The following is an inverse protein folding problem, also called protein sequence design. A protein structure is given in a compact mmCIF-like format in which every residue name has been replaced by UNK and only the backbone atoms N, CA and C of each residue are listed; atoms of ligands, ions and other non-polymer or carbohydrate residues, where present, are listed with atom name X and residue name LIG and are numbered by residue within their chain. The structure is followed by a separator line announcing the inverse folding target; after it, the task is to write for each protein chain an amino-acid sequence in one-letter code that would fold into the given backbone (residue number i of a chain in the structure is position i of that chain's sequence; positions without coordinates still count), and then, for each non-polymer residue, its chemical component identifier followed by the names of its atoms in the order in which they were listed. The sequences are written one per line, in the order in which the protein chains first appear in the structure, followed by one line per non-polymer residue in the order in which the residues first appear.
data_IF_337149658413
#
_entry.id   IF_337149658413
#
_cell.length_a   1.000
_cell.length_b   1.000
_cell.length_c   1.000
_cell.angle_alpha   90.00
_cell.angle_beta   90.00
_cell.angle_gamma   90.00
#
_symmetry.space_group_name_H-M   'P 1'
#
loop_
_entity.id
_entity.type
_entity.pdbx_description
1 polymer ?
#
# COMPACT_ATOMS: atom_id res chain seq x y z
N UNK A 1 -11.89 -45.01 46.56
CA UNK A 1 -12.98 -45.46 45.36
C UNK A 1 -13.74 -43.55 45.19
N UNK A 2 -14.53 -42.70 46.02
CA UNK A 2 -15.04 -41.74 45.47
C UNK A 2 -13.84 -40.78 45.33
N UNK A 3 -12.40 -40.26 45.85
CA UNK A 3 -11.61 -39.65 45.08
C UNK A 3 -10.90 -40.15 43.60
N UNK A 4 -10.84 -41.45 43.20
CA UNK A 4 -10.97 -41.52 42.10
C UNK A 4 -12.06 -41.24 41.20
N UNK A 5 -12.64 -41.02 41.50
CA UNK A 5 -14.33 -40.73 40.79
C UNK A 5 -13.82 -39.14 40.60
N UNK A 6 -13.49 -38.14 41.70
CA UNK A 6 -13.44 -36.64 41.55
C UNK A 6 -12.06 -36.36 40.60
N UNK A 7 -11.07 -37.16 40.79
CA UNK A 7 -9.84 -36.88 39.77
C UNK A 7 -9.95 -37.51 38.80
N UNK A 8 -10.82 -37.97 38.23
CA UNK A 8 -11.21 -38.48 36.61
C UNK A 8 -12.25 -37.55 36.14
N UNK A 9 -13.24 -36.67 36.95
CA UNK A 9 -13.93 -35.93 36.40
C UNK A 9 -13.56 -34.47 36.13
N UNK A 10 -12.39 -34.09 36.99
CA UNK A 10 -11.23 -33.15 36.89
C UNK A 10 -10.48 -33.70 35.75
N UNK A 11 -9.70 -34.62 35.35
CA UNK A 11 -9.62 -34.69 34.17
C UNK A 11 -10.17 -34.45 33.16
N UNK A 12 -11.24 -35.34 32.78
CA UNK A 12 -12.52 -35.06 32.08
C UNK A 12 -12.88 -33.61 31.66
N UNK A 13 -12.62 -32.60 32.31
CA UNK A 13 -13.37 -31.31 32.08
C UNK A 13 -11.94 -30.29 31.72
N UNK A 14 -11.15 -30.75 32.03
CA UNK A 14 -9.90 -30.36 31.19
C UNK A 14 -9.62 -30.84 29.58
N UNK A 15 -9.97 -31.68 29.47
CA UNK A 15 -9.87 -32.12 27.67
C UNK A 15 -11.28 -31.52 26.95
N UNK A 16 -12.47 -30.79 27.50
CA UNK A 16 -13.42 -30.19 26.70
C UNK A 16 -12.99 -28.50 26.47
N UNK A 17 -12.12 -28.33 27.16
CA UNK A 17 -11.31 -26.78 26.68
C UNK A 17 -10.35 -26.79 25.62
N UNK A 18 -9.93 -27.50 25.01
CA UNK A 18 -9.40 -27.60 23.80
C UNK A 18 -10.23 -27.78 22.36
N UNK A 19 -11.77 -28.17 22.46
CA UNK A 19 -12.70 -28.61 21.43
C UNK A 19 -13.37 -27.40 21.08
N UNK A 20 -13.56 -26.23 22.34
CA UNK A 20 -13.82 -25.06 21.95
C UNK A 20 -12.85 -24.08 20.92
N UNK A 21 -12.58 -24.78 20.25
CA UNK A 21 -11.50 -23.93 18.44
C UNK A 21 -12.47 -22.56 17.86
N UNK A 22 -12.49 -21.63 18.31
CA UNK A 22 -13.30 -20.63 17.88
C UNK A 22 -12.54 -20.42 16.65
N UNK A 23 -13.29 -20.66 15.66
CA UNK A 23 -12.97 -20.48 14.04
C UNK A 23 -12.48 -19.02 13.90
N UNK A 24 -11.19 -19.15 13.71
CA UNK A 24 -10.71 -17.89 13.50
C UNK A 24 -10.93 -16.88 12.28
N UNK A 25 -11.93 -16.22 12.19
CA UNK A 25 -12.49 -15.72 10.96
C UNK A 25 -10.84 -15.21 9.77
N UNK A 26 -11.66 -15.62 8.38
CA UNK A 26 -10.71 -15.50 7.47
C UNK A 26 -10.19 -14.51 7.47
N UNK A 27 -8.43 -14.08 6.44
CA UNK A 27 -8.25 -12.51 6.51
C UNK A 27 -9.00 -12.25 4.98
N UNK A 28 -9.43 -11.44 5.13
CA UNK A 28 -9.51 -10.59 3.77
C UNK A 28 -8.41 -9.97 3.26
N UNK A 29 -8.62 -10.23 1.53
CA UNK A 29 -7.58 -9.81 1.20
C UNK A 29 -7.79 -8.66 0.70
N UNK A 30 -7.35 -7.24 0.04
CA UNK A 30 -7.65 -6.33 -0.59
C UNK A 30 -6.33 -5.60 -1.56
N UNK A 31 -6.88 -5.05 -2.88
CA UNK A 31 -6.23 -4.71 -3.90
C UNK A 31 -6.45 -3.20 -4.71
N UNK A 32 -5.57 -2.67 -5.17
CA UNK A 32 -5.87 -1.56 -6.06
C UNK A 32 -5.72 -1.36 -7.32
N UNK A 33 -6.80 -1.14 -7.93
CA UNK A 33 -6.81 -1.05 -9.54
C UNK A 33 -7.05 0.24 -10.13
N UNK A 34 -6.25 0.44 -11.00
CA UNK A 34 -6.09 1.71 -11.56
C UNK A 34 -7.48 1.63 -12.44
N UNK A 35 -8.58 3.03 -12.62
CA UNK A 35 -9.58 2.97 -13.14
C UNK A 35 -8.84 3.05 -14.63
N UNK A 36 -9.91 2.16 -15.37
CA UNK A 36 -9.89 1.88 -16.48
C UNK A 36 -10.12 3.24 -17.66
N UNK A 37 -9.10 4.14 -17.63
CA UNK A 37 -9.71 5.37 -18.34
C UNK A 37 -9.65 4.97 -19.73
N UNK A 38 -10.52 5.20 -20.42
CA UNK A 38 -11.30 5.32 -21.69
C UNK A 38 -11.52 6.68 -21.76
N UNK A 39 -10.76 7.65 -22.09
CA UNK A 39 -10.90 9.00 -22.11
C UNK A 39 -10.26 9.98 -21.75
N UNK A 40 -9.56 11.22 -22.89
CA UNK A 40 -8.50 12.10 -22.94
C UNK A 40 -6.98 12.02 -22.68
N UNK A 41 -6.57 10.61 -23.95
CA UNK A 41 -5.82 10.96 -24.55
C UNK A 41 -5.44 12.72 -25.17
N UNK A 42 -4.70 13.69 -24.27
CA UNK A 42 -4.48 14.83 -25.15
C UNK A 42 -3.36 13.89 -25.48
N UNK A 43 -3.86 14.41 -26.95
CA UNK A 43 -2.01 14.61 -28.11
C UNK A 43 -0.85 15.13 -27.74
N UNK A 44 -0.03 14.39 -27.29
CA UNK A 44 0.96 15.37 -26.72
C UNK A 44 1.87 15.55 -27.97
N UNK A 45 2.61 15.88 -28.48
CA UNK A 45 3.26 16.65 -29.36
C UNK A 45 4.06 16.98 -29.09
N UNK A 46 5.58 16.02 -28.84
CA UNK A 46 6.38 15.81 -28.45
C UNK A 46 7.54 15.11 -28.45
N UNK A 47 8.96 15.02 -29.14
CA UNK A 47 9.89 13.64 -29.12
C UNK A 47 9.24 12.99 -27.45
N UNK A 48 9.20 11.69 -27.94
CA UNK A 48 8.77 10.94 -26.66
C UNK A 48 9.67 10.87 -26.02
N UNK A 49 9.89 11.56 -25.01
CA UNK A 49 11.00 10.76 -23.42
C UNK A 49 10.75 9.58 -23.23
N UNK A 50 11.92 8.84 -22.75
CA UNK A 50 11.50 7.51 -21.73
C UNK A 50 11.63 8.08 -20.37
N UNK A 51 10.98 7.35 -19.44
CA UNK A 51 10.97 7.37 -18.27
C UNK A 51 11.26 6.24 -17.27
N UNK A 52 12.13 6.60 -16.39
CA UNK A 52 12.19 5.13 -15.38
C UNK A 52 11.35 5.54 -14.05
N UNK A 53 10.93 4.71 -13.90
CA UNK A 53 10.94 4.37 -11.74
C UNK A 53 11.53 4.01 -11.25
N UNK A 54 12.16 4.82 -10.29
CA UNK A 54 12.69 4.68 -9.08
C UNK A 54 12.03 3.49 -8.09
N UNK A 55 12.80 2.64 -7.49
CA UNK A 55 11.65 1.89 -6.20
C UNK A 55 11.64 2.90 -5.29
N UNK A 56 10.29 3.11 -5.27
CA UNK A 56 9.86 3.67 -4.53
C UNK A 56 10.31 3.54 -2.80
N UNK A 57 10.13 4.21 -1.85
CA UNK A 57 10.27 4.75 -0.46
C UNK A 57 9.70 4.68 0.42
N UNK A 58 9.85 4.04 1.77
CA UNK A 58 8.71 4.02 2.68
C UNK A 58 9.14 4.30 4.56
N UNK A 59 8.34 3.92 4.92
CA UNK A 59 8.57 3.84 6.68
C UNK A 59 8.17 2.14 6.65
N UNK A 60 9.11 1.31 7.44
CA UNK A 60 7.68 0.38 8.15
C UNK A 60 7.09 -0.42 7.67
N UNK A 61 6.02 0.93 8.33
CA UNK A 61 4.32 0.47 8.41
C UNK A 61 4.08 0.44 6.90
N UNK A 62 4.49 1.24 6.16
CA UNK A 62 3.87 1.09 4.51
C UNK A 62 4.39 -0.11 3.40
N UNK A 63 5.33 -0.61 4.37
CA UNK A 63 5.70 -2.01 3.61
C UNK A 63 5.58 -3.48 3.92
N UNK A 64 4.83 -2.82 4.59
CA UNK A 64 4.01 -4.46 5.34
C UNK A 64 3.22 -4.69 4.03
N UNK A 65 2.30 -5.66 4.27
CA UNK A 65 0.64 -5.84 3.48
C UNK A 65 -0.45 -5.51 4.32
N UNK A 66 0.43 -5.11 5.90
CA UNK A 66 -1.27 -4.49 6.31
C UNK A 66 -1.88 -3.38 6.17
N UNK A 67 -2.89 -3.83 6.70
CA UNK A 67 -3.68 -2.51 7.00
C UNK A 67 -3.54 -1.54 7.50
N UNK A 68 -2.97 0.09 7.71
CA UNK A 68 -2.51 0.46 8.98
C UNK A 68 -3.80 1.62 9.05
N UNK A 69 -3.89 1.70 10.20
CA UNK A 69 -4.84 2.91 11.04
C UNK A 69 -3.90 3.49 11.97
N UNK A 70 -4.22 4.78 12.38
CA UNK A 70 -3.95 5.52 13.01
C UNK A 70 -5.17 6.22 14.13
N UNK A 71 -5.23 6.15 15.26
CA UNK A 71 -6.08 6.55 16.32
C UNK A 71 -5.31 7.68 17.13
N UNK A 72 -5.67 7.99 18.29
CA UNK A 72 -5.59 9.51 19.15
C UNK A 72 -4.35 8.95 19.56
N UNK A 73 -3.62 7.92 19.79
CA UNK A 73 -2.23 7.34 20.48
C UNK A 73 -1.04 8.11 19.61
N UNK A 74 -1.41 8.59 18.73
CA UNK A 74 -0.35 9.00 17.53
C UNK A 74 0.54 7.95 17.01
N UNK A 75 -0.23 6.42 17.28
CA UNK A 75 0.12 5.26 16.94
C UNK A 75 0.00 4.56 15.59
N UNK A 76 0.54 3.70 14.94
CA UNK A 76 0.04 2.52 13.76
C UNK A 76 -0.38 1.63 15.01
N UNK A 77 -1.69 1.19 14.18
CA UNK A 77 -2.44 -0.32 14.77
C UNK A 77 -2.32 -0.56 13.13
N UNK A 78 -2.91 -2.27 13.39
CA UNK A 78 -3.10 -2.82 12.05
C UNK A 78 -4.72 -3.72 12.51
N UNK A 79 -4.96 -3.88 10.85
CA UNK A 79 -6.55 -4.65 11.39
C UNK A 79 -6.55 -5.94 11.05
N UNK A 80 -6.80 -6.87 12.37
CA UNK A 80 -6.39 -8.26 12.57
C UNK A 80 -6.65 -9.44 11.47
N UNK A 81 -8.14 -8.86 10.72
CA UNK A 81 -8.88 -9.61 9.52
C UNK A 81 -8.38 -8.78 8.37
N UNK A 82 -7.70 -7.97 7.48
CA UNK A 82 -7.80 -7.50 6.76
C UNK A 82 -6.64 -6.74 6.60
N UNK A 83 -5.97 -7.22 5.27
CA UNK A 83 -4.64 -7.11 4.60
C UNK A 83 -4.37 -6.23 2.73
N UNK A 84 -3.73 -5.90 2.51
CA UNK A 84 -3.26 -5.63 1.40
C UNK A 84 -2.77 -7.15 0.52
N UNK A 85 -2.74 -6.81 -0.35
CA UNK A 85 -2.42 -8.15 -1.29
C UNK A 85 -0.86 -8.32 -1.79
N UNK A 86 -0.88 -6.62 -1.40
CA UNK A 86 0.84 -6.80 -1.35
C UNK A 86 0.98 -4.87 -0.56
N UNK A 87 2.36 -5.08 -0.41
CA UNK A 87 3.03 -3.72 0.54
C UNK A 87 1.64 -2.01 -0.56
N UNK A 88 1.42 -1.36 0.10
CA UNK A 88 0.95 -0.45 -0.13
C UNK A 88 2.16 0.83 -1.11
N UNK A 89 3.25 0.38 -1.11
CA UNK A 89 4.43 1.01 -2.05
C UNK A 89 4.57 0.23 -3.31
N UNK A 90 4.53 -0.96 -3.01
CA UNK A 90 4.45 -1.88 -4.68
C UNK A 90 3.02 -1.33 -5.29
N UNK A 91 1.73 -1.28 -4.55
CA UNK A 91 0.87 -0.99 -5.29
C UNK A 91 0.84 -0.26 -5.66
N UNK A 92 1.11 1.18 -5.60
CA UNK A 92 1.02 2.55 -5.45
C UNK A 92 1.85 2.25 -6.59
N UNK A 93 3.24 2.03 -6.68
CA UNK A 93 4.28 2.13 -7.50
C UNK A 93 3.65 1.30 -8.81
N UNK A 94 2.83 -0.18 -8.84
CA UNK A 94 2.34 -0.84 -10.45
C UNK A 94 0.94 0.69 -10.80
N UNK A 95 -0.05 0.79 -9.76
CA UNK A 95 -1.00 1.37 -10.41
C UNK A 95 -0.48 2.93 -10.74
N UNK A 96 0.88 4.00 -10.98
CA UNK A 96 1.28 4.86 -11.27
C UNK A 96 1.98 4.73 -12.53
N UNK A 97 2.73 2.99 -12.38
CA UNK A 97 3.04 2.95 -13.83
C UNK A 97 1.89 2.93 -14.77
N UNK A 98 1.19 1.94 -14.31
CA UNK A 98 -0.31 1.67 -15.85
C UNK A 98 -0.53 3.11 -15.28
N UNK A 99 -1.18 3.87 -15.03
CA UNK A 99 -1.69 5.10 -15.24
C UNK A 99 -0.63 5.92 -16.62
N UNK A 100 0.89 6.04 -16.00
CA UNK A 100 1.59 6.74 -16.70
C UNK A 100 1.80 6.19 -18.04
N UNK A 101 1.60 4.72 -18.23
CA UNK A 101 1.51 3.73 -19.48
C UNK A 101 0.49 4.51 -20.36
N UNK A 102 -1.00 4.52 -19.70
CA UNK A 102 -2.55 4.94 -20.13
C UNK A 102 -1.90 6.27 -20.79
N UNK A 103 -1.24 7.32 -20.01
CA UNK A 103 -1.37 8.76 -20.38
C UNK A 103 -0.88 8.90 -21.71
N UNK A 104 -0.13 8.27 -22.27
CA UNK A 104 0.63 8.02 -23.65
C UNK A 104 1.92 9.97 -23.77
N UNK A 105 1.99 10.31 -22.69
CA UNK A 105 2.80 11.33 -22.34
C UNK A 105 4.77 10.67 -22.66
N UNK A 106 5.05 9.46 -22.62
CA UNK A 106 5.94 9.15 -22.52
C UNK A 106 5.95 7.87 -23.86
N UNK A 107 7.60 7.63 -24.54
CA UNK A 107 7.12 6.70 -25.47
C UNK A 107 7.77 5.27 -24.64
N UNK A 108 8.06 5.25 -23.23
CA UNK A 108 7.85 4.02 -22.98
C UNK A 108 8.41 4.35 -21.59
N UNK A 109 8.07 3.13 -20.38
CA UNK A 109 8.10 3.95 -19.15
C UNK A 109 8.38 2.18 -18.37
N UNK A 110 9.82 2.48 -17.97
CA UNK A 110 9.92 1.47 -17.46
C UNK A 110 10.53 1.06 -16.25
N UNK A 111 10.23 -0.34 -15.92
CA UNK A 111 10.68 -0.41 -14.33
C UNK A 111 11.97 -0.35 -13.81
N UNK A 112 11.95 -0.30 -12.64
CA UNK A 112 13.12 -0.15 -11.77
C UNK A 112 14.38 -0.58 -12.29
N UNK A 113 15.83 -1.34 -12.15
CA UNK A 113 16.48 -0.92 -12.95
C UNK A 113 16.53 -1.88 -14.12
N UNK A 114 15.88 -1.28 -15.16
CA UNK A 114 15.89 -1.79 -16.21
C UNK A 114 17.30 -1.10 -17.00
N UNK A 115 17.35 -1.85 -18.25
CA UNK A 115 19.02 -1.46 -18.83
C UNK A 115 18.96 -0.32 -19.92
N UNK A 116 17.43 0.23 -19.92
CA UNK A 116 17.47 0.81 -21.44
C UNK A 116 17.82 2.47 -21.33
N UNK A 117 18.46 3.22 -22.10
CA UNK A 117 18.50 4.68 -21.65
C UNK A 117 17.06 5.06 -21.45
N UNK A 118 17.33 5.94 -20.59
CA UNK A 118 16.05 6.72 -19.88
C UNK A 118 16.59 7.99 -19.87
N UNK A 119 15.48 9.15 -20.30
CA UNK A 119 15.67 10.47 -20.10
C UNK A 119 15.47 10.78 -18.76
N UNK A 120 14.62 10.55 -18.41
CA UNK A 120 13.85 11.02 -16.60
C UNK A 120 14.16 9.75 -15.69
N UNK A 121 13.90 9.85 -14.75
CA UNK A 121 13.87 9.29 -13.61
C UNK A 121 12.65 10.12 -12.82
N UNK A 122 11.94 8.99 -12.13
CA UNK A 122 10.71 9.19 -11.19
C UNK A 122 10.61 8.66 -9.92
N UNK A 123 11.60 9.30 -8.86
CA UNK A 123 11.40 8.97 -7.68
C UNK A 123 10.41 9.38 -6.67
N UNK A 124 9.44 8.35 -6.08
CA UNK A 124 8.32 8.73 -4.88
C UNK A 124 9.14 8.16 -3.36
N UNK A 125 8.61 8.28 -2.69
CA UNK A 125 8.32 8.65 -1.23
C UNK A 125 7.04 8.53 -0.66
N UNK A 126 6.82 7.32 -0.36
CA UNK A 126 4.99 7.09 0.68
C UNK A 126 5.58 7.15 2.11
N UNK A 127 4.90 9.20 2.29
CA UNK A 127 4.50 8.83 3.82
C UNK A 127 3.63 9.03 4.51
N UNK A 128 2.07 8.14 4.34
CA UNK A 128 1.06 8.20 4.47
C UNK A 128 0.35 7.37 3.82
N UNK A 129 0.02 6.11 3.67
CA UNK A 129 -0.98 5.16 3.41
C UNK A 129 -1.60 4.46 4.41
N UNK A 130 -2.98 5.23 5.28
CA UNK A 130 -3.53 4.71 6.24
C UNK A 130 -4.84 5.04 6.72
N UNK A 131 -5.42 4.38 7.51
CA UNK A 131 -6.89 5.08 7.91
C UNK A 131 -6.72 5.88 9.23
N UNK A 132 -7.13 6.58 9.13
CA UNK A 132 -6.91 7.86 9.91
C UNK A 132 -8.25 8.16 11.03
N UNK A 133 -8.85 7.68 12.43
CA UNK A 133 -9.96 7.54 13.11
C UNK A 133 -9.61 8.79 13.45
N UNK A 134 -11.12 9.61 13.81
CA UNK A 134 -11.45 10.67 13.99
C UNK A 134 -12.75 10.62 15.52
N UNK A 135 -12.52 11.34 16.20
CA UNK A 135 -13.26 11.64 17.74
C UNK A 135 -14.72 11.26 17.36
N UNK A 136 -14.92 11.72 16.46
CA UNK A 136 -16.72 12.49 15.59
C UNK A 136 -17.29 11.31 14.90
N UNK A 137 -16.87 10.10 15.35
CA UNK A 137 -17.20 9.03 14.10
C UNK A 137 -16.80 9.25 12.36
N UNK A 138 -16.11 10.16 12.33
CA UNK A 138 -15.36 10.47 11.23
C UNK A 138 -14.16 9.43 11.26
N UNK A 139 -13.95 9.42 10.14
CA UNK A 139 -12.79 8.73 9.57
C UNK A 139 -11.95 9.25 8.04
N UNK A 140 -11.17 9.07 7.45
CA UNK A 140 -10.30 9.31 6.20
C UNK A 140 -9.57 8.26 6.00
N UNK A 141 -9.77 8.09 4.17
CA UNK A 141 -8.48 7.20 4.08
C UNK A 141 -7.28 8.43 3.71
N UNK A 142 -6.26 8.31 4.12
CA UNK A 142 -4.84 9.91 4.05
C UNK A 142 -3.99 8.64 3.34
N UNK A 143 -3.61 9.45 2.24
CA UNK A 143 -2.42 9.59 1.32
C UNK A 143 -1.62 10.49 0.71
N UNK A 144 -0.70 10.39 1.13
CA UNK A 144 0.79 11.08 1.20
C UNK A 144 1.75 10.77 0.75
N UNK A 145 2.05 11.31 -0.84
CA UNK A 145 3.18 11.02 -1.80
C UNK A 145 3.84 12.21 -2.09
N UNK A 146 5.67 11.93 -2.38
CA UNK A 146 5.95 12.81 -2.56
C UNK A 146 6.64 12.25 -4.00
N UNK A 147 6.72 13.15 -4.57
CA UNK A 147 7.47 12.44 -6.25
C UNK A 147 8.77 13.72 -6.48
N UNK A 148 9.87 13.20 -7.46
CA UNK A 148 11.02 14.31 -7.18
C UNK A 148 11.07 13.37 -9.44
N UNK A 149 10.95 14.32 -10.16
CA UNK A 149 11.54 14.20 -11.47
C UNK A 149 12.69 14.52 -11.53
N UNK A 150 13.63 13.68 -12.39
CA UNK A 150 15.20 13.49 -11.87
C UNK A 150 15.51 13.87 -13.43
N UNK A 151 16.12 14.86 -14.23
CA UNK A 151 16.87 14.61 -15.36
C UNK A 151 18.37 13.48 -15.21
N UNK A 152 17.76 12.40 -15.90
CA UNK A 152 19.33 11.25 -15.55
C UNK A 152 20.39 11.86 -16.66
N UNK A 153 20.41 12.24 -17.53
CA UNK A 153 21.97 13.11 -18.00
C UNK A 153 22.65 13.97 -16.67
N UNK A 154 21.93 15.10 -16.50
CA UNK A 154 22.47 16.00 -15.52
C UNK A 154 22.26 15.58 -14.15
N UNK A 155 21.51 14.12 -13.70
CA UNK A 155 21.10 13.94 -12.28
C UNK A 155 20.53 14.92 -11.35
N UNK A 156 19.80 16.25 -12.02
CA UNK A 156 19.10 17.01 -11.46
C UNK A 156 18.04 17.15 -11.13
N UNK A 157 17.09 17.18 -10.08
CA UNK A 157 15.62 17.48 -9.76
C UNK A 157 15.48 18.49 -10.45
N UNK A 158 14.34 18.54 -11.61
CA UNK A 158 14.02 19.24 -12.22
C UNK A 158 12.69 19.73 -11.65
N UNK A 159 11.96 18.73 -11.17
CA UNK A 159 10.55 18.88 -10.25
C UNK A 159 10.23 18.48 -9.14
N UNK A 160 9.64 18.59 -8.47
CA UNK A 160 9.06 17.69 -6.92
C UNK A 160 7.79 18.42 -6.59
N UNK A 161 6.74 17.62 -6.29
CA UNK A 161 5.57 18.02 -5.82
C UNK A 161 5.03 16.62 -4.78
N UNK A 162 4.33 17.23 -3.76
CA UNK A 162 3.79 16.21 -2.73
C UNK A 162 2.74 16.11 -3.08
N UNK A 163 1.60 15.09 -3.08
CA UNK A 163 0.39 14.93 -3.19
C UNK A 163 0.08 14.24 -2.17
N UNK A 164 -0.90 15.43 -1.63
CA UNK A 164 -1.62 14.82 0.04
C UNK A 164 -3.25 14.68 -0.18
N UNK A 165 -3.97 13.79 -0.38
CA UNK A 165 -5.65 13.31 -0.19
C UNK A 165 -5.84 12.89 0.58
N UNK A 166 -7.12 13.74 1.61
CA UNK A 166 -7.85 12.84 2.26
C UNK A 166 -8.99 12.54 1.93
N UNK A 167 -9.61 11.41 2.27
CA UNK A 167 -11.08 10.74 1.59
C UNK A 167 -11.71 10.53 2.45
N UNK A 168 -13.02 10.89 2.58
CA UNK A 168 -13.85 10.69 3.33
C UNK A 168 -15.20 9.32 3.08
#
# INVERSE_FOLDING_TARGET
MKYHFIVLAIFSISLVGCSLQKTTPAIETYFISPPSTAGNTRTAKTDKLVIQLAVADTSSVFASTNISYQDQQQGFNSYAYSRWSDSPVNLLSFYFQQLLEQSKYFSAITPPGSLSDTDLVLESTLYDFSHHIKDDDHSTANVSIQFYLIDARSKKVIATTLLDSEVV
#
